data_IF_879486235481
#
_entry.id   IF_879486235481
#
_cell.length_a   1.000
_cell.length_b   1.000
_cell.length_c   1.000
_cell.angle_alpha   90.00
_cell.angle_beta   90.00
_cell.angle_gamma   90.00
#
_symmetry.space_group_name_H-M   'P 1'
#
loop_
_entity.id
_entity.type
_entity.pdbx_description
1 polymer ?
#
# COMPACT_ATOMS: atom_id res chain seq x y z
N UNK A 1 7.56 11.79 45.80
CA UNK A 1 7.75 10.23 45.00
C UNK A 1 6.14 10.51 44.03
N UNK A 2 6.34 10.94 42.71
CA UNK A 2 5.59 11.20 41.99
C UNK A 2 5.03 9.89 41.40
N UNK A 3 3.88 9.37 41.00
CA UNK A 3 3.42 7.97 40.57
C UNK A 3 2.68 8.68 39.55
N UNK A 4 3.78 8.47 38.44
CA UNK A 4 3.19 8.92 36.88
C UNK A 4 2.55 7.63 36.60
N UNK A 5 0.56 7.99 36.87
CA UNK A 5 -0.39 7.20 36.19
C UNK A 5 0.45 6.71 34.14
N UNK A 6 1.15 6.27 34.05
CA UNK A 6 1.18 6.35 32.40
C UNK A 6 -0.78 5.79 32.07
N UNK A 7 -1.45 6.84 31.54
CA UNK A 7 -2.59 6.32 31.03
C UNK A 7 -2.54 5.92 29.79
N UNK A 8 -2.69 4.38 29.56
CA UNK A 8 -2.30 3.88 28.37
C UNK A 8 -3.67 4.15 27.43
N UNK A 9 -2.42 5.64 26.92
CA UNK A 9 -3.77 5.67 25.22
C UNK A 9 -4.39 4.71 24.60
N UNK A 10 -5.40 4.46 24.43
CA UNK A 10 -6.54 3.31 23.85
C UNK A 10 -6.24 3.34 22.19
N UNK A 11 -4.87 2.84 22.17
CA UNK A 11 -4.61 2.24 20.62
C UNK A 11 -4.86 0.66 20.22
N UNK A 12 -5.54 0.70 19.35
CA UNK A 12 -6.60 -0.73 19.31
C UNK A 12 -6.00 -1.24 17.81
N UNK A 13 -5.05 -2.22 17.88
CA UNK A 13 -4.30 -3.33 16.68
C UNK A 13 -5.62 -3.97 16.26
N UNK A 14 -5.88 -4.30 14.73
CA UNK A 14 -6.02 -5.51 13.99
C UNK A 14 -5.08 -5.86 13.38
N UNK A 15 -4.85 -7.26 13.58
CA UNK A 15 -3.77 -7.81 12.26
C UNK A 15 -4.73 -9.16 10.99
N UNK A 16 -4.09 -9.21 10.54
CA UNK A 16 -4.60 -9.77 9.20
C UNK A 16 -3.63 -9.74 8.10
N UNK A 17 -2.69 -10.99 7.72
CA UNK A 17 -1.88 -11.37 6.87
C UNK A 17 -0.83 -10.63 7.34
N UNK A 18 0.35 -9.88 6.58
CA UNK A 18 1.29 -9.10 6.23
C UNK A 18 1.32 -7.87 7.18
N UNK A 19 0.26 -7.69 7.35
CA UNK A 19 -0.56 -6.33 7.75
C UNK A 19 -1.13 -6.00 9.02
N UNK A 20 -1.03 -5.16 9.67
CA UNK A 20 -2.31 -4.96 11.06
C UNK A 20 -2.29 -3.22 10.46
N UNK A 21 -3.82 -3.08 11.05
CA UNK A 21 -3.92 -1.53 11.21
C UNK A 21 -3.87 -0.99 12.35
N UNK A 22 -3.63 0.04 12.88
CA UNK A 22 -3.29 0.84 13.98
C UNK A 22 -4.85 1.76 13.81
N UNK A 23 -5.19 1.90 15.41
CA UNK A 23 -6.25 2.71 15.41
C UNK A 23 -5.87 3.92 16.60
N UNK A 24 -6.06 5.28 15.94
CA UNK A 24 -5.57 6.00 16.86
C UNK A 24 -7.01 7.21 16.98
N UNK A 25 -6.83 8.04 18.24
CA UNK A 25 -8.00 9.25 18.30
C UNK A 25 -7.14 10.22 16.93
N UNK A 26 -7.96 11.02 15.89
CA UNK A 26 -7.45 11.84 15.12
C UNK A 26 -8.18 12.02 13.78
N UNK A 27 -7.65 12.77 12.89
CA UNK A 27 -8.23 13.48 11.60
C UNK A 27 -6.91 13.57 10.62
N UNK A 28 -7.49 13.44 9.26
CA UNK A 28 -6.67 14.01 8.06
C UNK A 28 -6.79 14.86 8.23
N UNK A 29 -5.11 15.64 8.06
CA UNK A 29 -5.14 17.14 8.04
C UNK A 29 -4.44 17.96 6.61
N UNK A 30 -4.21 16.87 6.21
CA UNK A 30 -3.45 16.96 4.81
C UNK A 30 -3.44 16.10 3.62
N UNK A 31 -4.42 16.70 2.29
CA UNK A 31 -4.93 14.76 1.83
C UNK A 31 -5.56 15.64 -0.01
N UNK A 32 -5.35 14.80 -0.73
CA UNK A 32 -5.67 15.21 -2.30
C UNK A 32 -7.17 14.72 -2.61
N UNK A 33 -7.39 13.16 -1.83
CA UNK A 33 -8.59 12.71 -2.35
C UNK A 33 -8.82 11.74 -1.49
N UNK A 34 -9.77 10.81 -1.90
CA UNK A 34 -10.47 9.90 -1.06
C UNK A 34 -11.33 9.52 -1.78
N UNK A 35 -11.89 7.95 -0.82
CA UNK A 35 -13.46 7.33 -1.37
C UNK A 35 -13.92 7.73 -0.37
N UNK A 36 -15.44 7.23 0.17
CA UNK A 36 -16.65 7.03 0.97
C UNK A 36 -17.02 5.83 0.90
N UNK A 37 -17.22 5.17 1.79
CA UNK A 37 -17.81 3.70 1.85
C UNK A 37 -18.97 3.67 3.16
N UNK A 38 -19.89 3.60 2.51
CA UNK A 38 -21.15 3.19 3.79
C UNK A 38 -21.28 1.97 4.18
N UNK A 39 -19.68 2.31 5.40
CA UNK A 39 -20.14 0.47 6.28
C UNK A 39 -19.89 0.78 7.49
N UNK A 40 -19.90 -0.23 8.66
CA UNK A 40 -19.37 0.16 10.20
C UNK A 40 -18.14 0.49 10.22
N UNK A 41 -18.19 0.99 11.13
CA UNK A 41 -16.15 1.12 11.95
C UNK A 41 -15.97 -0.17 11.67
N UNK A 42 -16.03 -1.04 12.08
CA UNK A 42 -15.23 -2.26 12.21
C UNK A 42 -15.01 -2.77 10.94
N UNK A 43 -16.13 -2.56 9.97
CA UNK A 43 -16.38 -3.31 8.73
C UNK A 43 -15.42 -2.52 7.70
N UNK A 44 -15.59 -1.07 7.65
CA UNK A 44 -14.33 -0.33 7.07
C UNK A 44 -12.61 -0.59 7.51
N UNK A 45 -12.58 -0.87 8.94
CA UNK A 45 -11.16 -1.28 8.97
C UNK A 45 -10.81 -2.58 8.39
N UNK A 46 -11.37 -3.27 8.47
CA UNK A 46 -11.98 -4.58 7.82
C UNK A 46 -11.11 -4.58 6.57
N UNK A 47 -12.18 -3.56 5.61
CA UNK A 47 -12.17 -3.28 4.25
C UNK A 47 -10.71 -3.20 3.90
N UNK A 48 -10.01 -1.63 4.60
CA UNK A 48 -8.83 -1.70 4.54
C UNK A 48 -7.69 -2.71 4.76
N UNK A 49 -7.57 -3.29 5.64
CA UNK A 49 -6.86 -4.42 6.16
C UNK A 49 -7.00 -5.32 4.46
N UNK A 50 -8.02 -5.51 4.19
CA UNK A 50 -7.87 -6.81 3.04
C UNK A 50 -7.26 -6.17 1.88
N UNK A 51 -7.72 -4.47 1.73
CA UNK A 51 -7.72 -3.34 0.32
C UNK A 51 -6.57 -3.74 -0.16
N UNK A 52 -5.64 -4.17 -1.06
CA UNK A 52 -4.54 -3.70 -1.43
C UNK A 52 -4.05 -2.48 -1.73
N UNK A 53 -4.98 -1.33 -1.84
CA UNK A 53 -4.89 -0.03 -2.22
C UNK A 53 -5.23 0.87 -1.51
N UNK A 54 -5.91 0.54 0.03
CA UNK A 54 -5.92 1.28 1.49
C UNK A 54 -4.59 1.44 2.49
N UNK A 55 -4.17 2.75 2.50
CA UNK A 55 -3.16 2.71 3.28
C UNK A 55 -4.01 3.58 4.78
N UNK A 56 -5.62 4.15 4.56
CA UNK A 56 -5.33 4.95 6.24
C UNK A 56 -7.67 5.03 5.91
N UNK A 57 -7.82 4.92 6.59
CA UNK A 57 -9.50 4.97 6.59
C UNK A 57 -9.60 5.86 7.95
N UNK A 58 -10.43 7.21 7.79
CA UNK A 58 -10.83 7.92 8.72
C UNK A 58 -12.82 7.25 9.25
N UNK A 59 -12.65 7.44 10.39
CA UNK A 59 -14.44 7.45 11.14
C UNK A 59 -14.41 8.39 11.82
N UNK A 60 -15.66 8.89 12.04
CA UNK A 60 -16.40 9.90 12.85
C UNK A 60 -17.88 9.22 13.19
N UNK A 61 -17.74 9.66 14.87
CA UNK A 61 -19.35 8.52 15.27
C UNK A 61 -19.86 9.51 14.84
N UNK A 62 -21.63 9.19 15.00
CA UNK A 62 -22.73 9.04 14.67
C UNK A 62 -22.57 9.38 12.75
N UNK A 63 -21.78 9.10 11.93
CA UNK A 63 -21.91 8.56 10.90
C UNK A 63 -21.23 7.23 10.41
N UNK A 64 -22.51 6.94 9.26
CA UNK A 64 -22.45 5.64 8.79
C UNK A 64 -21.13 5.07 7.24
N UNK A 65 -20.67 6.53 7.16
CA UNK A 65 -19.72 6.35 6.03
C UNK A 65 -18.43 6.75 6.67
N UNK A 66 -17.53 5.77 6.01
CA UNK A 66 -15.92 6.27 6.16
C UNK A 66 -15.20 6.71 4.87
N UNK A 67 -14.22 6.84 5.58
CA UNK A 67 -13.42 7.88 4.63
C UNK A 67 -12.28 6.53 4.55
N UNK A 68 -11.71 6.31 3.05
CA UNK A 68 -10.59 5.87 2.45
C UNK A 68 -9.48 6.51 1.93
N UNK A 69 -8.19 6.35 2.27
CA UNK A 69 -7.34 7.31 1.51
C UNK A 69 -6.27 6.05 0.97
N UNK A 70 -5.52 5.54 -0.25
CA UNK A 70 -4.74 5.64 -0.76
C UNK A 70 -3.45 6.51 -0.14
N UNK A 71 -2.32 5.66 -0.11
CA UNK A 71 -0.91 6.67 0.43
C UNK A 71 -0.36 7.47 -0.45
N UNK A 72 -1.05 7.31 -1.73
CA UNK A 72 -0.33 8.61 -2.25
C UNK A 72 -1.44 9.89 -1.98
N UNK A 73 -2.94 9.79 -1.45
CA UNK A 73 -3.51 10.91 -1.57
C UNK A 73 -3.72 11.10 -0.15
N UNK A 74 -3.14 10.88 0.82
CA UNK A 74 -2.62 11.06 2.58
C UNK A 74 -1.57 11.62 2.51
N UNK A 75 -1.26 12.73 3.64
CA UNK A 75 0.16 13.23 3.63
C UNK A 75 0.50 13.13 4.98
N UNK A 76 -1.08 13.99 6.18
CA UNK A 76 -0.54 14.45 7.06
C UNK A 76 -2.27 13.69 8.10
N UNK A 77 -2.26 13.20 9.17
CA UNK A 77 -2.82 13.07 10.03
C UNK A 77 -2.40 13.48 11.14
N UNK A 78 -3.45 14.50 11.71
CA UNK A 78 -3.55 15.22 13.29
C UNK A 78 -4.17 14.29 14.47
N UNK A 79 -3.18 13.61 15.07
CA UNK A 79 -3.47 12.63 16.60
C UNK A 79 -4.34 14.02 16.99
N UNK A 80 -5.53 13.37 17.94
CA UNK A 80 -6.53 14.62 18.59
C UNK A 80 -7.03 13.84 20.26
N UNK A 81 -7.10 14.56 21.27
CA UNK A 81 -7.90 13.87 22.17
C UNK A 81 -9.13 13.05 21.41
N UNK A 82 -9.55 12.04 22.65
CA UNK A 82 -10.06 10.32 22.33
C UNK A 82 -11.22 11.37 22.52
N UNK A 83 -11.94 12.84 23.53
CA UNK A 83 -13.71 13.06 23.36
C UNK A 83 -14.01 13.83 21.87
N UNK A 84 -12.86 13.48 20.72
CA UNK A 84 -13.32 14.16 19.45
C UNK A 84 -14.22 13.15 18.81
N UNK A 85 -14.40 12.14 19.30
CA UNK A 85 -15.32 11.03 18.25
C UNK A 85 -14.91 10.89 17.12
N UNK A 86 -13.37 11.35 16.57
CA UNK A 86 -12.98 10.98 15.20
C UNK A 86 -11.62 9.64 15.23
N UNK A 87 -11.83 9.05 14.50
CA UNK A 87 -10.37 7.89 14.77
C UNK A 87 -10.00 8.25 13.36
N UNK A 88 -8.88 7.65 13.42
CA UNK A 88 -8.07 7.54 11.81
C UNK A 88 -7.24 6.15 12.30
N UNK A 89 -7.47 5.03 11.52
CA UNK A 89 -6.81 3.88 11.21
C UNK A 89 -6.17 3.75 10.06
N UNK A 90 -4.69 3.78 10.46
CA UNK A 90 -3.87 3.37 9.70
C UNK A 90 -3.06 1.99 9.38
N UNK A 91 -2.85 1.47 8.39
CA UNK A 91 -2.24 0.05 7.45
C UNK A 91 -0.95 0.25 7.40
N UNK A 92 -0.39 -0.81 8.25
CA UNK A 92 1.33 -0.80 8.73
C UNK A 92 1.50 -2.61 8.12
N UNK A 93 2.63 -2.90 7.57
CA UNK A 93 3.36 -4.25 7.77
C UNK A 93 3.42 -4.57 8.79
N UNK A 94 3.61 -5.64 9.45
CA UNK A 94 3.53 -6.44 10.64
C UNK A 94 4.58 -7.47 10.80
N UNK A 95 5.68 -6.76 11.63
CA UNK A 95 7.20 -7.67 12.21
C UNK A 95 7.07 -8.58 12.70
N UNK A 96 5.99 -8.05 14.21
CA UNK A 96 5.68 -8.92 15.12
C UNK A 96 3.84 -9.03 15.68
N UNK A 97 3.68 -10.08 16.25
CA UNK A 97 2.48 -10.04 16.79
C UNK A 97 2.03 -8.94 17.62
N UNK A 98 0.24 -8.14 17.44
CA UNK A 98 0.44 -6.75 18.00
C UNK A 98 0.79 -7.01 19.24
N UNK A 99 1.87 -5.82 19.53
CA UNK A 99 2.30 -5.15 20.84
C UNK A 99 1.18 -4.18 20.97
N UNK A 100 0.90 -3.98 22.27
CA UNK A 100 0.61 -2.59 23.06
C UNK A 100 1.57 -1.00 22.52
N UNK A 101 2.93 -1.75 22.38
CA UNK A 101 3.73 -0.97 22.10
C UNK A 101 4.17 -0.61 20.64
N UNK A 102 3.59 0.42 19.93
CA UNK A 102 4.35 1.61 18.65
C UNK A 102 6.55 1.70 19.52
N UNK A 103 6.66 0.36 18.54
CA UNK A 103 8.32 1.22 18.61
C UNK A 103 8.55 1.84 17.35
N UNK A 104 8.97 3.45 18.38
CA UNK A 104 9.39 4.62 17.98
C UNK A 104 10.51 4.59 16.52
N UNK A 105 9.99 4.82 15.54
CA UNK A 105 10.23 5.85 14.74
C UNK A 105 10.24 5.83 13.45
N UNK A 106 9.79 4.89 12.19
CA UNK A 106 9.32 4.88 11.42
C UNK A 106 8.16 3.30 11.25
N UNK A 107 6.98 3.21 10.88
CA UNK A 107 6.36 2.24 10.17
C UNK A 107 6.14 1.98 8.87
N UNK A 108 6.07 0.86 8.43
CA UNK A 108 6.26 0.55 6.94
C UNK A 108 5.25 0.22 6.72
N UNK A 109 4.43 0.72 5.38
CA UNK A 109 3.54 0.24 4.63
C UNK A 109 3.80 0.14 3.10
N UNK A 110 2.58 -0.53 2.60
CA UNK A 110 2.89 -0.81 1.32
C UNK A 110 1.36 -1.01 -0.02
N UNK A 111 1.20 -0.29 -0.74
CA UNK A 111 0.38 -0.48 -1.82
C UNK A 111 0.47 -1.45 -2.65
N UNK A 112 -0.08 -2.37 -3.15
CA UNK A 112 0.44 -3.26 -4.37
C UNK A 112 -1.15 -3.70 -5.50
N UNK A 113 -1.25 -3.71 -6.76
CA UNK A 113 -1.52 -3.86 -7.77
C UNK A 113 -1.32 -4.37 -8.35
N UNK A 114 -2.04 -4.81 -9.61
CA UNK A 114 -1.79 -5.88 -10.70
C UNK A 114 -0.60 -4.82 -11.67
N UNK A 115 -0.32 -3.44 -11.25
CA UNK A 115 0.57 -2.54 -12.00
C UNK A 115 1.50 -1.96 -11.70
N UNK A 116 1.41 -1.69 -10.56
CA UNK A 116 2.25 -0.81 -9.17
C UNK A 116 2.02 -1.15 -8.02
N UNK A 117 3.12 -0.63 -7.31
CA UNK A 117 3.50 -0.95 -6.49
C UNK A 117 3.91 0.32 -5.74
N UNK A 118 3.63 0.62 -4.23
CA UNK A 118 3.97 1.97 -3.65
C UNK A 118 4.53 1.28 -1.91
N UNK A 119 5.35 1.96 -1.91
CA UNK A 119 6.08 1.69 -0.14
C UNK A 119 6.12 3.12 0.17
N UNK A 120 5.84 3.18 1.74
CA UNK A 120 5.36 4.38 2.62
C UNK A 120 5.72 4.37 3.88
N UNK A 121 6.51 5.19 4.50
CA UNK A 121 6.54 5.23 6.14
C UNK A 121 5.95 6.37 6.83
N UNK A 122 5.58 6.19 8.03
CA UNK A 122 4.62 6.96 9.05
C UNK A 122 5.90 7.30 9.76
N UNK A 123 5.88 8.88 10.20
CA UNK A 123 6.68 8.93 11.08
C UNK A 123 5.58 9.80 11.82
N UNK A 124 5.93 10.06 13.08
CA UNK A 124 5.28 10.79 14.21
C UNK A 124 6.24 11.93 14.69
N UNK A 125 5.34 13.29 14.11
CA UNK A 125 6.39 14.58 15.07
C UNK A 125 6.21 14.67 16.30
N UNK A 126 6.74 15.97 16.96
CA UNK A 126 6.38 15.95 18.75
C UNK A 126 5.53 17.27 18.68
N UNK A 127 4.84 17.42 16.97
CA UNK A 127 3.84 18.28 16.86
C UNK A 127 2.33 17.58 16.83
N UNK A 128 2.44 16.16 17.36
CA UNK A 128 1.66 15.25 16.99
C UNK A 128 0.61 14.48 15.88
N UNK A 129 1.94 15.30 14.95
CA UNK A 129 1.65 15.06 13.45
C UNK A 129 2.07 13.73 12.57
N UNK A 130 0.84 12.28 12.28
CA UNK A 130 1.66 11.82 11.92
C UNK A 130 1.88 11.97 10.60
N UNK A 131 3.13 11.73 9.83
CA UNK A 131 2.92 12.23 8.42
C UNK A 131 3.61 11.39 7.37
N UNK A 132 2.95 10.56 6.55
CA UNK A 132 3.21 9.82 5.15
C UNK A 132 4.19 9.97 4.52
N UNK A 133 5.04 9.56 4.03
CA UNK A 133 6.49 9.83 3.07
C UNK A 133 6.47 7.96 2.11
N UNK A 134 6.29 8.65 0.79
CA UNK A 134 6.67 7.89 -0.02
C UNK A 134 8.14 7.76 -0.49
N UNK A 135 8.43 6.12 0.10
CA UNK A 135 9.94 5.97 -0.31
C UNK A 135 10.53 5.66 -1.39
N UNK A 136 9.62 4.68 -1.79
CA UNK A 136 9.16 3.85 -3.42
C UNK A 136 7.86 3.35 -3.87
N UNK A 137 7.86 4.54 -5.29
CA UNK A 137 6.74 4.13 -6.26
C UNK A 137 7.19 3.36 -7.68
N UNK A 138 6.99 2.53 -8.12
CA UNK A 138 7.18 1.83 -9.36
C UNK A 138 5.34 1.70 -9.92
N UNK A 139 5.18 1.99 -11.06
CA UNK A 139 4.66 1.74 -11.81
C UNK A 139 4.72 1.02 -13.20
N UNK A 140 4.22 0.31 -13.67
CA UNK A 140 4.26 -0.53 -14.87
C UNK A 140 3.33 -0.27 -16.16
N UNK A 141 4.89 0.12 -17.22
CA UNK A 141 4.08 0.66 -18.22
C UNK A 141 3.04 -0.25 -18.69
N UNK A 142 2.23 0.40 -20.14
CA UNK A 142 0.98 -0.26 -20.52
C UNK A 142 1.53 -1.35 -21.19
N UNK A 143 0.51 -2.48 -20.57
CA UNK A 143 0.84 -4.03 -21.53
C UNK A 143 1.82 -5.05 -20.55
N UNK A 144 2.33 -4.06 -19.37
CA UNK A 144 3.07 -5.08 -18.26
C UNK A 144 2.03 -5.59 -17.25
N UNK A 145 2.44 -6.47 -16.20
CA UNK A 145 2.23 -6.99 -15.00
C UNK A 145 2.39 -6.47 -13.89
N UNK A 146 2.81 -6.22 -12.66
CA UNK A 146 3.78 -6.57 -12.17
C UNK A 146 3.94 -7.46 -11.22
N UNK A 147 5.16 -8.75 -11.06
CA UNK A 147 5.34 -9.46 -10.37
C UNK A 147 5.84 -9.38 -9.11
N UNK A 148 5.99 -10.40 -8.59
CA UNK A 148 7.03 -10.41 -7.31
C UNK A 148 8.15 -11.62 -7.37
N UNK A 149 9.53 -11.64 -7.63
CA UNK A 149 10.32 -12.68 -7.75
C UNK A 149 11.21 -12.29 -6.60
N UNK A 150 12.29 -13.56 -6.65
CA UNK A 150 13.09 -13.31 -5.30
C UNK A 150 13.90 -12.47 -5.17
N UNK A 151 14.34 -12.16 -6.65
CA UNK A 151 15.12 -10.59 -6.81
C UNK A 151 14.33 -9.00 -6.58
N UNK A 152 13.06 -9.16 -6.09
CA UNK A 152 12.32 -8.21 -6.32
C UNK A 152 11.20 -8.31 -6.93
N UNK A 153 10.61 -6.96 -7.45
CA UNK A 153 9.53 -6.54 -8.25
C UNK A 153 9.68 -6.82 -9.64
N UNK A 154 9.06 -6.62 -10.72
CA UNK A 154 9.20 -6.81 -12.01
C UNK A 154 8.13 -6.80 -12.67
N UNK A 155 8.02 -5.72 -13.78
CA UNK A 155 6.91 -5.64 -14.81
C UNK A 155 7.15 -6.08 -15.79
N UNK A 156 6.65 -7.38 -16.04
CA UNK A 156 6.22 -8.61 -17.11
C UNK A 156 5.47 -8.54 -18.02
N UNK A 157 5.97 -8.33 -19.53
CA UNK A 157 4.75 -7.89 -20.78
C UNK A 157 5.49 -8.43 -21.92
N UNK A 158 4.28 -8.09 -22.92
CA UNK A 158 4.79 -8.74 -24.19
C UNK A 158 4.92 -7.20 -25.04
N UNK A 159 6.08 -7.62 -25.96
CA UNK A 159 6.35 -6.29 -26.89
C UNK A 159 6.07 -7.01 -28.08
N UNK A 160 5.35 -5.76 -28.80
CA UNK A 160 4.80 -6.46 -30.14
C UNK A 160 6.77 -5.72 -31.10
N UNK A 161 7.09 -6.39 -31.57
CA UNK A 161 8.24 -5.81 -32.68
C UNK A 161 7.73 -6.05 -33.94
N UNK A 162 8.18 -5.21 -35.30
CA UNK A 162 7.91 -5.07 -36.51
C UNK A 162 8.51 -6.24 -37.04
N UNK A 163 8.58 -6.93 -37.88
CA UNK A 163 9.05 -7.88 -38.40
C UNK A 163 9.54 -8.98 -37.48
N UNK A 164 9.90 -10.18 -38.59
CA UNK A 164 10.54 -11.07 -38.05
C UNK A 164 11.59 -10.67 -36.88
N UNK A 165 11.54 -11.43 -35.25
CA UNK A 165 12.70 -11.31 -34.70
C UNK A 165 13.42 -12.63 -34.44
N UNK A 166 15.03 -12.65 -34.50
CA UNK A 166 16.15 -13.86 -34.55
C UNK A 166 16.13 -13.92 -33.26
N UNK A 167 16.62 -15.06 -32.47
CA UNK A 167 17.00 -15.27 -31.46
C UNK A 167 18.44 -14.33 -30.71
N UNK A 168 19.04 -14.00 -32.21
CA UNK A 168 19.85 -13.19 -32.11
C UNK A 168 19.58 -11.61 -31.79
N UNK A 169 18.73 -11.35 -32.41
CA UNK A 169 18.20 -9.91 -32.32
C UNK A 169 17.30 -9.38 -31.32
N UNK A 170 16.49 -10.59 -30.73
CA UNK A 170 15.66 -10.63 -29.31
C UNK A 170 16.00 -9.29 -28.56
N UNK A 171 16.78 -9.68 -27.86
CA UNK A 171 17.16 -8.85 -26.44
C UNK A 171 17.38 -7.08 -27.11
N UNK A 172 17.80 -6.64 -28.32
CA UNK A 172 17.96 -5.14 -28.88
C UNK A 172 16.50 -5.24 -29.16
N UNK A 173 15.65 -6.28 -29.61
CA UNK A 173 14.53 -5.68 -30.06
C UNK A 173 13.55 -5.00 -28.94
N UNK A 174 14.10 -6.16 -27.72
CA UNK A 174 12.94 -6.07 -26.49
C UNK A 174 13.69 -4.55 -26.20
N UNK A 175 14.64 -4.22 -25.74
CA UNK A 175 15.17 -3.16 -25.00
C UNK A 175 14.75 -2.11 -26.12
N UNK A 176 14.54 -1.73 -27.32
CA UNK A 176 14.08 -0.72 -28.01
C UNK A 176 12.62 -0.58 -27.93
N UNK A 177 11.56 -2.04 -27.65
CA UNK A 177 10.42 -1.43 -27.35
C UNK A 177 9.77 -0.81 -26.21
N UNK A 178 11.07 -1.06 -25.29
CA UNK A 178 10.85 -0.66 -24.04
C UNK A 178 11.93 -0.22 -23.25
N UNK A 179 11.78 1.45 -22.57
CA UNK A 179 13.10 1.93 -22.19
C UNK A 179 13.52 0.45 -21.11
N UNK A 180 14.92 0.41 -20.22
CA UNK A 180 15.16 -0.30 -19.93
C UNK A 180 14.70 -1.67 -19.50
N UNK A 181 13.79 -2.02 -20.64
CA UNK A 181 13.61 -3.80 -20.32
C UNK A 181 14.29 -4.09 -21.25
N UNK A 182 14.43 -5.72 -20.27
CA UNK A 182 15.40 -7.00 -20.53
C UNK A 182 14.63 -8.23 -20.94
N UNK A 183 14.82 -8.61 -21.84
CA UNK A 183 14.57 -10.61 -22.00
C UNK A 183 14.30 -11.31 -20.67
N UNK A 184 13.40 -11.83 -20.52
CA UNK A 184 13.30 -12.31 -19.32
C UNK A 184 12.41 -13.67 -19.03
N UNK A 185 13.18 -14.55 -18.58
CA UNK A 185 12.39 -16.12 -18.92
C UNK A 185 11.02 -15.72 -17.84
N UNK A 186 10.54 -17.17 -17.84
CA UNK A 186 8.95 -17.26 -16.86
C UNK A 186 9.55 -17.62 -15.75
N UNK A 187 9.27 -17.25 -14.14
CA UNK A 187 9.29 -18.06 -13.41
C UNK A 187 8.65 -18.58 -12.32
N UNK A 188 7.32 -18.68 -12.89
CA UNK A 188 6.52 -18.99 -12.68
C UNK A 188 4.91 -19.43 -13.12
N UNK A 189 3.89 -20.51 -12.92
CA UNK A 189 2.88 -20.79 -13.35
C UNK A 189 1.98 -19.56 -13.75
N UNK A 190 1.91 -18.19 -12.91
CA UNK A 190 1.13 -17.20 -12.71
C UNK A 190 1.65 -16.55 -14.06
N UNK A 191 2.97 -16.27 -14.35
CA UNK A 191 3.79 -15.89 -15.30
C UNK A 191 3.31 -16.24 -16.62
N UNK A 192 3.44 -17.59 -16.85
CA UNK A 192 3.04 -18.04 -17.94
C UNK A 192 1.49 -18.16 -18.75
N UNK A 193 1.15 -18.17 -17.18
CA UNK A 193 -0.65 -17.98 -17.83
C UNK A 193 -1.25 -16.72 -18.28
N UNK A 194 -0.49 -15.65 -17.70
CA UNK A 194 -0.34 -14.18 -18.00
C UNK A 194 -0.32 -13.82 -19.37
N UNK A 195 1.24 -14.57 -19.84
CA UNK A 195 1.54 -14.66 -21.30
C UNK A 195 0.73 -14.96 -22.27
N UNK A 196 0.22 -16.34 -21.93
CA UNK A 196 -0.75 -17.35 -22.68
C UNK A 196 -1.64 -16.42 -22.91
N UNK A 197 -2.32 -15.91 -22.03
CA UNK A 197 -4.03 -15.01 -22.13
C UNK A 197 -3.73 -13.72 -23.12
N UNK A 198 -2.57 -13.03 -22.84
CA UNK A 198 -1.85 -11.94 -23.90
C UNK A 198 -2.17 -12.56 -25.43
N UNK A 199 -1.91 -13.68 -25.91
CA UNK A 199 -1.52 -14.42 -27.31
C UNK A 199 -1.80 -15.75 -27.57
N UNK A 200 -2.68 -15.81 -28.21
CA UNK A 200 -2.99 -17.18 -29.27
C UNK A 200 -2.12 -16.63 -30.27
N UNK A 201 -0.42 -17.20 -29.90
CA UNK A 201 0.26 -17.04 -30.93
C UNK A 201 -0.02 -18.48 -32.06
N UNK A 202 -0.38 -18.01 -33.28
CA UNK A 202 -0.38 -18.93 -34.69
C UNK A 202 0.85 -18.29 -35.78
#
# INVERSE_FOLDING_TARGET
MLMLLALAFGIRCQAGGDFKMTIIPGRPEKYTGYQNLTLADNDCVQYCLYEPTCAVVYMKDGYSDCIVFSASQIQKVLQVGDFEGQRVAMKMKQTYTCGDEFEKNSMFGSETTNTSYIEYEIFIGSDSLWTFTITKSLKCPSNYKLFTRAKGLWCIGLVTVTGGVTGDNSGLSCASAASGAILSGLESMYETEYIYGKGCLF
#
